data_IF_815473729532
#
_entry.id   IF_815473729532
#
_cell.length_a   1.000
_cell.length_b   1.000
_cell.length_c   1.000
_cell.angle_alpha   90.00
_cell.angle_beta   90.00
_cell.angle_gamma   90.00
#
_symmetry.space_group_name_H-M   'P 1'
#
loop_
_entity.id
_entity.type
_entity.pdbx_description
1 polymer ?
#
# COMPACT_ATOMS: atom_id res chain seq x y z
N UNK A 1 5.97 -4.63 1.03
CA UNK A 1 4.50 -4.06 1.19
C UNK A 1 3.58 -4.06 -0.67
N UNK A 2 3.98 -3.76 -1.37
CA UNK A 2 2.92 -3.23 -2.82
C UNK A 2 2.72 -4.68 -3.33
N UNK A 3 3.75 -5.63 -3.33
CA UNK A 3 3.29 -7.37 -3.53
C UNK A 3 2.26 -7.71 -3.01
N UNK A 4 2.38 -7.87 -1.56
CA UNK A 4 1.06 -8.41 -0.74
C UNK A 4 0.28 -7.78 -0.88
N UNK A 5 -0.08 -6.11 -0.95
CA UNK A 5 -1.10 -5.66 -1.37
C UNK A 5 -2.33 -5.41 -2.23
N UNK A 6 -1.60 -5.63 -3.61
CA UNK A 6 -2.35 -6.13 -4.80
C UNK A 6 -2.78 -7.42 -4.35
N UNK A 7 -2.08 -8.53 -4.00
CA UNK A 7 -3.00 -9.54 -3.60
C UNK A 7 -3.74 -10.10 -2.84
N UNK A 8 -3.52 -9.10 -1.66
CA UNK A 8 -4.93 -8.69 -0.45
C UNK A 8 -5.89 -8.20 -1.19
N UNK A 9 -6.21 -7.55 -2.06
CA UNK A 9 -7.13 -6.83 -2.37
C UNK A 9 -7.70 -7.51 -3.95
N UNK A 10 -6.61 -8.47 -4.48
CA UNK A 10 -7.16 -9.74 -4.80
C UNK A 10 -8.27 -10.79 -4.07
N UNK A 11 -7.27 -11.09 -3.17
CA UNK A 11 -8.31 -11.77 -2.50
C UNK A 11 -9.94 -11.27 -1.52
N UNK A 12 -9.77 -10.31 -1.30
CA UNK A 12 -10.80 -9.23 -1.25
C UNK A 12 -11.98 -9.20 -2.31
N UNK A 13 -11.69 -8.99 -3.63
CA UNK A 13 -12.87 -9.34 -4.85
C UNK A 13 -13.09 -10.60 -4.67
N UNK A 14 -12.03 -11.39 -4.54
CA UNK A 14 -12.46 -12.98 -5.01
C UNK A 14 -13.55 -13.60 -3.89
N UNK A 15 -13.65 -12.78 -2.46
CA UNK A 15 -14.83 -12.97 -1.53
C UNK A 15 -15.79 -12.14 -1.86
N UNK A 16 -15.57 -11.62 -2.85
CA UNK A 16 -17.01 -10.86 -3.04
C UNK A 16 -17.22 -9.28 -2.58
N UNK A 17 -16.08 -8.87 -1.82
CA UNK A 17 -15.68 -7.49 -1.21
C UNK A 17 -15.22 -6.42 -1.83
N UNK A 18 -15.81 -5.05 -2.07
CA UNK A 18 -15.59 -4.20 -2.95
C UNK A 18 -14.87 -3.11 -1.83
N UNK A 19 -13.46 -3.25 -1.82
CA UNK A 19 -12.44 -2.93 -1.61
C UNK A 19 -12.61 -1.17 -1.79
N UNK A 20 -12.55 0.02 -0.77
CA UNK A 20 -13.23 1.11 -1.09
C UNK A 20 -11.95 2.09 -0.74
N UNK A 21 -11.25 1.65 0.30
CA UNK A 21 -10.00 2.47 0.70
C UNK A 21 -8.78 1.89 1.49
N UNK A 22 -7.99 2.40 0.92
CA UNK A 22 -6.36 1.82 1.04
C UNK A 22 -5.68 2.44 1.93
N UNK A 23 -5.40 2.71 3.37
CA UNK A 23 -4.43 3.85 3.72
C UNK A 23 -2.72 3.03 3.82
N UNK A 24 -2.27 3.14 3.59
CA UNK A 24 -0.42 2.53 3.59
C UNK A 24 0.65 3.35 4.32
N UNK A 25 0.51 3.32 5.25
CA UNK A 25 2.34 3.88 6.36
C UNK A 25 3.00 2.75 5.66
N UNK A 26 4.64 3.52 5.80
CA UNK A 26 5.84 3.30 5.29
C UNK A 26 6.74 3.55 6.32
N UNK A 27 7.41 2.99 7.17
CA UNK A 27 8.79 3.58 8.14
C UNK A 27 9.63 3.15 7.72
N UNK A 28 10.73 3.48 7.21
CA UNK A 28 12.19 2.88 7.13
C UNK A 28 13.45 3.93 7.61
N UNK A 29 14.26 3.66 7.81
CA UNK A 29 15.89 4.05 8.28
C UNK A 29 16.68 4.13 7.39
N UNK A 30 16.92 3.44 6.61
CA UNK A 30 17.83 3.06 5.10
C UNK A 30 17.85 4.75 4.39
N UNK A 31 19.03 4.59 3.73
CA UNK A 31 19.27 5.42 2.54
C UNK A 31 18.33 5.59 1.55
N UNK A 32 17.23 4.35 1.00
CA UNK A 32 16.47 4.67 -0.03
C UNK A 32 15.26 5.66 1.12
N UNK A 33 15.18 5.65 2.18
CA UNK A 33 14.20 6.47 2.67
C UNK A 33 14.48 8.09 2.91
N UNK A 34 15.73 8.16 3.36
CA UNK A 34 16.38 9.24 3.42
C UNK A 34 16.64 10.21 2.35
N UNK A 35 16.41 9.37 1.08
CA UNK A 35 16.52 9.94 -0.31
C UNK A 35 15.34 10.89 -0.78
N UNK A 36 13.97 9.52 -0.17
CA UNK A 36 12.69 10.24 -0.37
C UNK A 36 12.31 11.33 0.48
N UNK A 37 13.12 11.68 1.27
CA UNK A 37 12.64 13.09 2.06
C UNK A 37 13.01 14.68 0.72
N UNK A 38 13.42 14.16 -0.26
CA UNK A 38 13.70 15.04 -1.49
C UNK A 38 12.54 15.27 -2.80
N UNK A 39 11.91 16.04 -2.95
CA UNK A 39 10.44 16.36 -3.76
C UNK A 39 10.76 15.83 -4.94
N UNK A 40 11.92 15.68 -5.34
CA UNK A 40 12.11 15.08 -6.62
C UNK A 40 11.94 13.67 -6.62
N UNK A 41 12.57 12.88 -5.97
CA UNK A 41 12.51 11.20 -5.71
C UNK A 41 11.31 11.08 -4.94
N UNK A 42 10.87 11.90 -4.01
CA UNK A 42 8.79 11.96 -3.54
C UNK A 42 7.72 11.58 -5.13
N UNK A 43 7.93 12.51 -5.55
CA UNK A 43 6.91 12.65 -6.67
C UNK A 43 7.07 11.79 -7.92
N UNK A 44 8.69 11.50 -7.86
CA UNK A 44 8.41 9.83 -8.64
C UNK A 44 8.12 9.11 -7.98
N UNK A 45 8.32 8.54 -6.79
CA UNK A 45 7.96 6.95 -6.25
C UNK A 45 6.45 7.04 -5.72
N UNK A 46 5.92 8.78 -5.42
CA UNK A 46 4.47 8.75 -5.41
C UNK A 46 3.54 8.15 -7.09
N UNK A 47 4.02 8.36 -8.03
CA UNK A 47 3.51 8.70 -8.95
C UNK A 47 3.13 6.65 -9.28
N UNK A 48 4.00 6.00 -8.98
CA UNK A 48 3.98 4.73 -9.00
C UNK A 48 3.51 3.61 -8.04
N UNK A 49 3.40 4.53 -7.33
CA UNK A 49 2.68 4.01 -5.53
C UNK A 49 1.54 3.80 -5.51
N UNK A 50 0.55 4.85 -5.92
CA UNK A 50 -0.66 5.33 -6.38
C UNK A 50 -1.50 4.73 -7.12
N UNK A 51 -0.89 4.71 -8.53
CA UNK A 51 -1.44 4.05 -9.13
C UNK A 51 -1.61 2.35 -9.56
N UNK A 52 -1.28 1.87 -8.77
CA UNK A 52 -1.27 0.47 -8.62
C UNK A 52 -2.26 -0.24 -9.04
N UNK A 53 -3.65 0.53 -8.48
CA UNK A 53 -4.81 0.00 -8.94
C UNK A 53 -6.13 0.43 -10.39
N UNK A 54 -5.18 1.18 -10.91
CA UNK A 54 -6.16 2.09 -12.57
C UNK A 54 -7.18 0.53 -12.88
N UNK A 55 -5.92 -0.17 -12.95
CA UNK A 55 -6.98 -1.01 -14.41
C UNK A 55 -8.31 -1.81 -13.45
N UNK A 56 -7.98 -1.86 -12.06
CA UNK A 56 -9.23 -2.63 -11.67
C UNK A 56 -10.86 -1.54 -11.39
N UNK A 57 -10.32 -0.27 -11.54
CA UNK A 57 -11.29 0.92 -11.74
C UNK A 57 -11.68 0.69 -12.48
N UNK A 58 -11.45 0.48 -13.65
CA UNK A 58 -11.90 0.62 -15.07
C UNK A 58 -12.85 -0.71 -14.84
N UNK A 59 -12.17 -1.87 -14.27
CA UNK A 59 -13.23 -3.29 -14.71
C UNK A 59 -14.68 -3.23 -13.94
N UNK A 60 -14.61 -2.10 -12.43
CA UNK A 60 -15.57 -2.38 -11.90
C UNK A 60 -16.51 -0.94 -12.23
N UNK A 61 -16.29 -0.25 -13.07
CA UNK A 61 -16.77 0.85 -13.52
C UNK A 61 -17.37 1.97 -12.85
N UNK A 62 -17.67 3.18 -13.17
CA UNK A 62 -17.85 4.58 -12.74
C UNK A 62 -18.33 4.65 -11.39
N UNK A 63 -17.24 5.22 -10.29
CA UNK A 63 -17.36 4.92 -9.28
C UNK A 63 -16.66 3.63 -8.48
N UNK A 64 -16.14 3.14 -8.76
CA UNK A 64 -15.43 1.87 -8.22
C UNK A 64 -14.02 2.64 -7.62
N UNK A 65 -13.65 3.31 -7.74
CA UNK A 65 -12.47 4.26 -7.33
C UNK A 65 -11.76 4.14 -6.18
N UNK A 66 -10.56 3.15 -5.75
CA UNK A 66 -10.50 2.72 -4.49
C UNK A 66 -9.39 4.28 -4.33
N UNK A 67 -10.09 4.70 -2.65
CA UNK A 67 -9.21 5.87 -2.83
C UNK A 67 -8.08 5.12 -2.08
N UNK A 68 -6.45 5.49 -2.56
CA UNK A 68 -5.28 4.87 -2.28
C UNK A 68 -4.50 5.79 -1.97
N UNK A 69 -4.33 5.89 -0.41
CA UNK A 69 -3.16 6.97 0.06
C UNK A 69 -2.15 6.32 0.75
N UNK A 70 -0.81 6.80 0.17
CA UNK A 70 0.66 6.17 1.23
C UNK A 70 0.94 7.84 1.68
N UNK A 71 1.37 7.40 2.78
CA UNK A 71 2.27 7.96 3.64
C UNK A 71 3.87 6.84 4.04
N UNK A 72 5.07 7.99 3.97
CA UNK A 72 6.24 7.14 3.91
C UNK A 72 6.86 8.20 4.76
N UNK A 73 7.67 7.76 5.56
CA UNK A 73 8.12 8.60 6.82
C UNK A 73 10.06 7.65 7.55
N UNK A 74 10.50 8.63 7.48
CA UNK A 74 12.31 8.60 7.15
C UNK A 74 11.98 8.13 9.29
N UNK A 75 12.87 7.45 9.56
CA UNK A 75 12.45 6.78 11.07
C UNK A 75 13.96 6.06 11.05
N UNK A 76 15.32 7.31 11.59
CA UNK A 76 16.70 6.75 11.45
C UNK A 76 16.70 5.03 12.21
N UNK A 77 16.28 4.84 13.53
CA UNK A 77 16.74 3.98 14.63
C UNK A 77 15.68 2.54 13.69
N UNK A 78 15.07 2.64 12.84
CA UNK A 78 14.40 1.75 11.65
C UNK A 78 15.43 1.16 10.93
N UNK A 79 16.67 1.51 10.64
CA UNK A 79 17.71 1.27 9.97
C UNK A 79 16.76 0.29 8.74
N UNK A 80 17.28 -0.56 7.97
CA UNK A 80 17.05 -1.53 6.99
C UNK A 80 15.46 -1.95 7.48
N UNK A 81 14.91 -2.28 8.64
CA UNK A 81 14.33 -3.00 9.26
C UNK A 81 12.67 -1.90 8.87
N UNK A 82 12.37 -2.45 7.95
CA UNK A 82 10.89 -1.25 7.00
C UNK A 82 9.86 -1.93 7.78
N UNK A 83 9.12 -1.23 8.66
CA UNK A 83 7.74 -1.30 9.12
C UNK A 83 6.51 -0.85 8.09
N UNK A 84 5.86 -1.83 7.06
CA UNK A 84 4.71 -1.17 6.88
C UNK A 84 3.21 -1.72 7.52
N UNK A 85 2.11 -0.64 7.36
CA UNK A 85 0.91 -0.74 8.40
C UNK A 85 0.03 -0.14 6.90
N UNK A 86 -0.83 -1.15 6.60
CA UNK A 86 -1.92 -1.23 5.40
C UNK A 86 -3.46 -1.60 5.96
N UNK A 87 -3.84 -0.57 5.90
CA UNK A 87 -5.41 -0.76 6.19
C UNK A 87 -6.26 -0.72 4.65
N UNK A 88 -6.83 -1.56 4.90
CA UNK A 88 -8.30 -1.92 3.83
C UNK A 88 -9.80 -1.93 4.31
N UNK A 89 -10.06 -1.04 3.49
CA UNK A 89 -11.56 -0.96 4.09
C UNK A 89 -12.51 -1.30 2.98
N UNK A 90 -13.22 -2.03 2.77
CA UNK A 90 -14.21 -2.62 1.63
C UNK A 90 -15.67 -2.72 2.41
N UNK A 91 -16.21 -2.85 1.28
CA UNK A 91 -18.04 -3.04 1.79
C UNK A 91 -18.31 -4.01 0.76
N UNK A 92 -19.12 -4.86 1.80
CA UNK A 92 -19.76 -6.53 1.95
C UNK A 92 -21.51 -6.23 1.63
N UNK A 93 -21.64 -7.22 2.06
CA UNK A 93 -23.45 -7.52 1.74
C UNK A 93 -23.90 -6.21 2.51
N UNK A 94 -25.16 -6.07 1.98
CA UNK A 94 -26.19 -5.17 2.60
C UNK A 94 -25.24 -3.49 2.43
N UNK A 95 -24.06 -3.28 2.13
CA UNK A 95 -23.17 -2.13 2.23
C UNK A 95 -22.61 -1.98 3.91
N UNK A 96 -22.48 -3.93 4.29
CA UNK A 96 -21.73 -3.79 5.50
C UNK A 96 -20.38 -3.02 5.36
N UNK A 97 -19.66 -2.36 6.64
CA UNK A 97 -18.19 -2.55 6.19
C UNK A 97 -17.28 -3.36 7.01
N UNK A 98 -16.20 -4.16 6.15
CA UNK A 98 -14.98 -5.00 6.48
C UNK A 98 -13.86 -4.12 6.47
N UNK A 99 -12.92 -4.51 8.25
CA UNK A 99 -12.34 -3.72 7.81
C UNK A 99 -10.93 -4.53 8.26
N UNK A 100 -10.01 -4.54 7.28
CA UNK A 100 -8.41 -5.45 7.63
C UNK A 100 -7.11 -4.06 7.51
N UNK A 101 -7.01 -4.91 8.96
CA UNK A 101 -5.36 -4.14 9.16
C UNK A 101 -4.27 -5.03 9.22
N UNK A 102 -3.13 -4.63 8.44
CA UNK A 102 -1.86 -5.45 8.15
C UNK A 102 -0.62 -4.95 8.83
N UNK A 103 -0.24 -5.40 9.28
CA UNK A 103 1.45 -4.67 9.77
C UNK A 103 2.53 -5.93 9.20
N UNK A 104 3.29 -5.48 8.52
CA UNK A 104 4.69 -6.61 7.58
C UNK A 104 5.64 -5.50 8.60
N UNK A 105 6.93 -6.54 9.27
CA UNK A 105 7.82 -6.23 9.74
C UNK A 105 9.19 -6.94 8.87
N UNK A 106 9.88 -6.36 8.37
CA UNK A 106 10.98 -6.81 7.54
C UNK A 106 12.39 -6.39 7.23
N UNK A 107 13.69 -7.12 6.77
CA UNK A 107 14.65 -6.43 6.29
C UNK A 107 14.50 -5.94 4.71
N UNK A 108 14.25 -4.66 4.24
CA UNK A 108 13.81 -4.57 3.31
C UNK A 108 15.00 -4.85 2.36
N UNK A 109 15.94 -4.72 2.29
CA UNK A 109 17.40 -5.27 1.53
C UNK A 109 17.18 -6.57 1.31
N UNK A 110 16.73 -7.60 2.32
CA UNK A 110 16.34 -8.79 2.44
C UNK A 110 15.75 -9.43 1.58
N UNK A 111 14.49 -8.21 1.32
CA UNK A 111 13.68 -8.70 0.27
C UNK A 111 13.71 -8.34 -0.86
N UNK A 112 14.78 -7.42 -1.13
CA UNK A 112 14.86 -6.96 -2.37
C UNK A 112 15.97 -7.43 -3.10
N UNK A 113 16.95 -8.29 -2.65
CA UNK A 113 17.91 -9.41 -2.67
C UNK A 113 17.57 -10.43 -3.72
N UNK A 114 16.78 -11.01 -3.49
CA UNK A 114 16.07 -12.08 -4.83
C UNK A 114 15.21 -11.66 -5.95
N UNK A 115 14.61 -10.57 -5.77
CA UNK A 115 14.14 -9.80 -7.01
C UNK A 115 14.82 -9.15 -8.14
#
# INVERSE_FOLDING_TARGET
>A
QTKAKTAIVEYLRALGLKTRTIASYNHLGNNDMRNLLSPRTWSAKARVKTDVFGPWNEEDGPGSEIDHKVAVLFTEQMGDEKRDTVEYTSEGFMGCEHTMLTYTRCMDSALCVPL
#
